data_IF_432744681336
#
_entry.id   IF_432744681336
#
_cell.length_a   1.000
_cell.length_b   1.000
_cell.length_c   1.000
_cell.angle_alpha   90.00
_cell.angle_beta   90.00
_cell.angle_gamma   90.00
#
_symmetry.space_group_name_H-M   'P 1'
#
loop_
_entity.id
_entity.type
_entity.pdbx_description
1 polymer ?
#
# COMPACT_ATOMS: atom_id res chain seq x y z
N UNK A 1 7.07 -0.12 21.91
CA UNK A 1 7.66 0.94 20.71
C UNK A 1 8.79 0.32 20.07
N UNK A 2 8.65 -0.39 19.32
CA UNK A 2 9.94 -0.77 18.46
C UNK A 2 10.41 0.27 17.64
N UNK A 3 11.32 1.01 17.76
CA UNK A 3 12.13 1.81 16.90
C UNK A 3 12.75 1.16 15.38
N UNK A 4 11.74 1.31 14.26
CA UNK A 4 12.02 0.81 13.20
C UNK A 4 13.68 1.37 12.53
N UNK A 5 14.52 0.13 12.37
CA UNK A 5 16.00 0.54 12.38
C UNK A 5 16.21 1.03 10.90
N UNK A 6 16.12 2.72 10.41
CA UNK A 6 16.16 3.03 8.99
C UNK A 6 17.17 2.65 8.15
N UNK A 7 17.97 1.78 8.66
CA UNK A 7 19.38 1.07 8.08
C UNK A 7 19.38 0.07 6.99
N UNK A 8 18.24 -0.46 6.58
CA UNK A 8 17.95 -1.36 5.75
C UNK A 8 17.50 -1.38 4.76
N UNK A 9 16.86 0.40 4.03
CA UNK A 9 15.99 0.33 2.98
C UNK A 9 17.11 0.57 1.61
N UNK A 10 18.27 -0.29 1.54
CA UNK A 10 18.95 -0.29 0.20
C UNK A 10 18.91 -1.46 -1.18
N UNK A 11 17.60 -1.82 -0.71
CA UNK A 11 17.86 -3.08 -1.96
C UNK A 11 15.68 -3.48 -2.08
N UNK A 12 15.60 -3.36 -1.15
CA UNK A 12 13.75 -3.95 -1.23
C UNK A 12 13.12 -2.83 -1.01
N UNK A 13 11.97 -2.67 -1.74
CA UNK A 13 10.89 -1.48 -1.27
C UNK A 13 9.78 -2.02 -0.58
N UNK A 14 10.51 -2.92 0.17
CA UNK A 14 9.23 -3.60 0.99
C UNK A 14 10.12 -4.23 2.27
N UNK A 15 9.92 -4.19 4.12
CA UNK A 15 10.48 -4.99 4.67
C UNK A 15 10.28 -6.23 5.06
N UNK A 16 10.83 -6.83 5.48
CA UNK A 16 10.60 -8.26 5.48
C UNK A 16 10.45 -8.73 6.99
N UNK A 17 9.96 -7.60 8.23
CA UNK A 17 9.95 -8.41 9.22
C UNK A 17 8.42 -8.44 9.82
N UNK A 18 8.63 -9.06 11.16
CA UNK A 18 7.04 -9.81 11.44
C UNK A 18 6.46 -8.72 11.88
N UNK A 19 5.15 -8.17 11.30
CA UNK A 19 4.04 -6.90 11.98
C UNK A 19 3.63 -7.68 12.91
N UNK A 20 3.45 -6.56 14.31
CA UNK A 20 2.22 -6.59 15.24
C UNK A 20 1.59 -7.42 14.85
N UNK A 21 0.75 -8.66 15.67
CA UNK A 21 -0.39 -9.45 15.16
C UNK A 21 -1.32 -8.27 15.49
N UNK A 22 -1.25 -7.89 16.88
CA UNK A 22 -2.29 -6.58 17.82
C UNK A 22 -2.83 -5.69 16.88
N UNK A 23 -2.22 -4.88 15.21
CA UNK A 23 -2.37 -4.11 14.55
C UNK A 23 -3.69 -4.27 13.54
N UNK A 24 -4.17 -3.08 13.84
CA UNK A 24 -5.27 -3.46 12.36
C UNK A 24 -4.51 -3.01 11.59
N UNK A 25 -4.18 -3.72 10.53
CA UNK A 25 -3.31 -3.42 9.15
C UNK A 25 -3.91 -2.31 8.18
N UNK A 26 -5.61 -2.67 7.99
CA UNK A 26 -6.33 -2.09 7.25
C UNK A 26 -6.43 -0.07 7.56
N UNK A 27 -6.43 0.14 8.82
CA UNK A 27 -6.51 1.12 9.33
C UNK A 27 -5.22 2.11 9.18
N UNK A 28 -3.86 1.44 9.76
CA UNK A 28 -2.67 1.88 9.46
C UNK A 28 -1.98 2.11 7.60
N UNK A 29 -2.37 1.04 6.97
CA UNK A 29 -2.39 1.57 5.68
C UNK A 29 -3.49 3.11 5.54
N UNK A 30 -4.51 2.74 5.77
CA UNK A 30 -5.19 3.81 5.57
C UNK A 30 -4.50 5.53 6.29
N UNK A 31 -4.52 5.20 7.27
CA UNK A 31 -3.47 6.62 8.05
C UNK A 31 -1.98 6.81 7.27
N UNK A 32 -1.45 5.84 6.82
CA UNK A 32 -0.31 6.23 5.77
C UNK A 32 -0.47 6.41 4.52
N UNK A 33 -2.07 6.46 3.98
CA UNK A 33 -1.42 6.55 2.92
C UNK A 33 -2.44 8.16 2.61
N UNK A 34 -2.94 8.67 3.78
CA UNK A 34 -3.16 10.03 4.24
C UNK A 34 -2.10 10.67 4.20
N UNK A 35 -1.31 10.31 5.07
CA UNK A 35 -0.02 11.32 5.95
C UNK A 35 1.32 11.34 4.80
N UNK A 36 0.77 10.14 3.44
CA UNK A 36 1.94 10.01 1.66
C UNK A 36 1.33 11.05 1.12
N UNK A 37 -0.29 11.22 1.25
CA UNK A 37 -0.92 11.56 0.15
C UNK A 37 -0.65 10.93 -1.26
N UNK A 38 -0.95 9.66 -0.44
CA UNK A 38 -0.59 9.00 -1.35
C UNK A 38 -2.34 8.38 -2.12
N UNK A 39 -2.16 7.79 -3.31
CA UNK A 39 -3.24 7.22 -4.04
C UNK A 39 -3.18 5.37 -4.23
N UNK A 40 -3.57 4.80 -4.17
CA UNK A 40 -3.92 3.06 -4.12
C UNK A 40 -4.50 2.90 -5.72
N UNK A 41 -3.26 2.29 -6.15
CA UNK A 41 -4.27 1.40 -7.63
C UNK A 41 -3.83 0.20 -7.87
N UNK A 42 -4.63 -0.94 -7.70
CA UNK A 42 -4.98 -2.28 -7.52
C UNK A 42 -5.36 -2.86 -9.19
N UNK A 43 -4.83 -3.80 -9.50
CA UNK A 43 -5.03 -5.00 -10.63
C UNK A 43 -6.13 -5.78 -10.41
N UNK A 44 -7.06 -6.24 -11.68
CA UNK A 44 -8.13 -7.26 -10.85
C UNK A 44 -7.47 -8.53 -10.71
N UNK A 45 -5.89 -8.72 -10.51
CA UNK A 45 -5.47 -10.02 -9.98
C UNK A 45 -5.14 -9.70 -8.95
N UNK A 46 -5.21 -8.49 -8.07
CA UNK A 46 -5.13 -8.49 -6.14
C UNK A 46 -6.23 -9.50 -5.67
N UNK A 47 -5.74 -10.05 -4.69
CA UNK A 47 -6.33 -10.31 -3.41
C UNK A 47 -7.96 -9.27 -3.04
N UNK A 48 -8.74 -9.76 -2.89
CA UNK A 48 -10.01 -8.75 -2.10
C UNK A 48 -9.92 -7.92 -1.23
N UNK A 49 -9.17 -8.40 -0.37
CA UNK A 49 -8.79 -7.48 0.62
C UNK A 49 -7.51 -6.51 0.10
N UNK A 50 -7.33 -6.71 -1.17
CA UNK A 50 -6.09 -5.17 -1.31
C UNK A 50 -7.31 -4.40 -2.16
N UNK A 51 -8.00 -5.03 -2.79
CA UNK A 51 -9.27 -4.34 -3.98
C UNK A 51 -9.82 -3.30 -3.18
N UNK A 52 -10.62 -3.72 -1.78
CA UNK A 52 -11.34 -3.13 -1.12
C UNK A 52 -10.75 -2.26 -0.26
N UNK A 53 -9.15 -2.21 -0.34
CA UNK A 53 -8.62 -0.55 0.31
C UNK A 53 -7.90 0.24 -1.07
N UNK A 54 -8.04 -0.43 -2.43
CA UNK A 54 -7.42 0.59 -3.26
C UNK A 54 -9.10 1.54 -3.24
N UNK A 55 -8.52 2.97 -4.14
CA UNK A 55 -8.90 3.89 -4.53
C UNK A 55 -9.37 3.83 -6.30
N UNK A 56 -8.82 3.00 -6.96
CA UNK A 56 -9.44 2.58 -7.88
C UNK A 56 -8.69 1.23 -9.10
N UNK A 57 -9.83 0.35 -8.99
CA UNK A 57 -9.42 -1.19 -9.51
C UNK A 57 -9.56 -1.11 -10.95
N UNK A 58 -9.02 -1.71 -11.59
CA UNK A 58 -8.85 -1.69 -13.07
C UNK A 58 -7.56 -2.63 -13.80
N UNK A 59 -7.65 -2.70 -15.20
CA UNK A 59 -7.12 -3.56 -16.13
C UNK A 59 -5.70 -2.60 -16.05
N UNK A 60 -4.44 -3.05 -16.80
CA UNK A 60 -3.45 -2.27 -17.20
C UNK A 60 -3.63 -0.74 -18.02
N UNK A 61 -4.48 -0.68 -18.50
CA UNK A 61 -5.43 0.28 -19.14
C UNK A 61 -5.51 1.43 -18.40
N UNK A 62 -6.75 1.53 -17.50
CA UNK A 62 -7.62 2.06 -16.82
C UNK A 62 -6.78 2.51 -15.35
N UNK A 63 -5.51 1.11 -14.88
CA UNK A 63 -4.78 2.15 -14.41
C UNK A 63 -3.65 2.85 -14.77
N UNK A 64 -3.28 2.79 -16.52
CA UNK A 64 -2.33 4.00 -16.59
C UNK A 64 -3.13 4.91 -16.81
N UNK A 65 -4.28 5.26 -17.15
CA UNK A 65 -5.32 6.34 -17.05
C UNK A 65 -5.58 6.92 -15.75
N UNK A 66 -5.96 6.46 -14.90
CA UNK A 66 -5.93 6.81 -13.45
C UNK A 66 -4.77 7.45 -13.02
N UNK A 67 -3.59 6.71 -13.13
CA UNK A 67 -2.56 7.19 -12.68
C UNK A 67 -1.59 8.05 -13.43
N UNK A 68 -2.25 8.69 -15.14
CA UNK A 68 -2.03 10.10 -15.98
C UNK A 68 -3.17 11.34 -14.83
N UNK A 69 -3.96 11.00 -14.05
CA UNK A 69 -5.29 12.08 -14.08
C UNK A 69 -4.93 12.06 -12.49
N UNK A 70 -4.13 11.26 -11.58
CA UNK A 70 -3.90 11.72 -10.09
C UNK A 70 -2.73 12.20 -10.05
#
# INVERSE_FOLDING_TARGET
MTIVNKTKMGKKGFIDLDVDKSLNIVDEIKRMREEKNAVILAHFYQEGEIQDIADFVGDSLGLSQQAAAT
#
